data_IF_223977273442
#
_entry.id   IF_223977273442
#
_cell.length_a   1.000
_cell.length_b   1.000
_cell.length_c   1.000
_cell.angle_alpha   90.00
_cell.angle_beta   90.00
_cell.angle_gamma   90.00
#
_symmetry.space_group_name_H-M   'P 1'
#
loop_
_entity.id
_entity.type
_entity.pdbx_description
1 polymer ?
#
# COMPACT_ATOMS: atom_id res chain seq x y z
N UNK A 1 50.71 -16.15 17.03
CA UNK A 1 49.51 -15.98 17.25
C UNK A 1 48.68 -14.78 17.41
N UNK A 2 47.50 -15.30 17.10
CA UNK A 2 46.33 -13.91 17.02
C UNK A 2 46.61 -12.41 16.39
N UNK A 3 46.51 -12.47 15.25
CA UNK A 3 46.31 -11.24 14.50
C UNK A 3 44.66 -11.56 13.76
N UNK A 4 44.12 -12.76 14.09
CA UNK A 4 42.72 -13.27 12.96
C UNK A 4 41.71 -12.39 13.85
N UNK A 5 41.62 -12.19 15.51
CA UNK A 5 40.40 -11.62 15.99
C UNK A 5 39.83 -10.01 15.87
N UNK A 6 40.35 -9.38 14.65
CA UNK A 6 40.41 -7.93 14.25
C UNK A 6 39.35 -7.80 12.53
N UNK A 7 39.36 -9.24 12.22
CA UNK A 7 38.62 -9.37 10.51
C UNK A 7 37.83 -9.51 10.42
N UNK A 8 37.44 -10.59 11.34
CA UNK A 8 36.15 -11.70 11.52
C UNK A 8 35.04 -11.04 12.15
N UNK A 9 35.12 -10.01 13.58
CA UNK A 9 34.14 -8.92 14.03
C UNK A 9 33.97 -7.83 13.19
N UNK A 10 34.71 -7.29 11.93
CA UNK A 10 34.62 -6.51 10.72
C UNK A 10 33.46 -6.80 9.67
N UNK A 11 33.84 -8.40 9.13
CA UNK A 11 32.63 -9.09 8.74
C UNK A 11 31.16 -9.36 8.86
N UNK A 12 30.87 -9.81 10.48
CA UNK A 12 30.00 -9.96 10.83
C UNK A 12 29.24 -8.76 11.40
N UNK A 13 29.92 -7.78 12.05
CA UNK A 13 29.64 -6.27 11.97
C UNK A 13 28.67 -5.76 10.23
N UNK A 14 29.53 -5.91 9.10
CA UNK A 14 29.20 -5.39 7.79
C UNK A 14 27.74 -6.28 7.63
N UNK A 15 27.53 -7.23 8.01
CA UNK A 15 26.75 -7.86 7.05
C UNK A 15 25.64 -7.92 8.51
N UNK A 16 25.79 -8.15 9.66
CA UNK A 16 24.36 -7.34 10.77
C UNK A 16 23.71 -6.17 10.16
N UNK A 17 24.75 -5.32 10.10
CA UNK A 17 24.74 -3.93 9.77
C UNK A 17 23.43 -3.41 7.98
N UNK A 18 24.23 -4.46 7.30
CA UNK A 18 23.57 -4.72 6.26
C UNK A 18 21.85 -5.11 5.67
N UNK A 19 21.93 -6.24 6.98
CA UNK A 19 20.80 -6.96 6.96
C UNK A 19 20.16 -5.90 7.24
N UNK A 20 20.37 -5.39 8.97
CA UNK A 20 19.34 -4.12 9.81
C UNK A 20 18.78 -2.76 8.62
N UNK A 21 19.89 -2.60 8.10
CA UNK A 21 19.20 -1.38 6.80
C UNK A 21 18.50 -1.99 5.74
N UNK A 22 18.50 -3.26 5.77
CA UNK A 22 16.77 -3.82 4.45
C UNK A 22 16.19 -4.54 4.84
N UNK A 23 16.16 -4.14 6.10
CA UNK A 23 14.63 -5.05 6.51
C UNK A 23 13.47 -3.77 6.53
N UNK A 24 12.49 -4.51 5.92
CA UNK A 24 11.68 -3.24 5.42
C UNK A 24 10.86 -2.56 6.64
N UNK A 25 10.70 -3.77 8.03
CA UNK A 25 10.15 -3.10 9.38
C UNK A 25 11.19 -3.27 10.52
N UNK A 26 11.56 -1.96 11.44
CA UNK A 26 12.15 -2.48 11.94
C UNK A 26 11.57 -2.46 13.85
N UNK A 27 10.07 -2.68 13.85
CA UNK A 27 9.58 -3.17 14.84
C UNK A 27 10.25 -4.06 15.52
N UNK A 28 10.35 -4.04 17.11
CA UNK A 28 10.04 -5.46 17.97
C UNK A 28 9.97 -6.82 17.41
N UNK A 29 8.51 -7.10 16.69
CA UNK A 29 7.93 -8.18 16.37
C UNK A 29 8.56 -8.87 15.53
N UNK A 30 8.71 -8.14 14.29
CA UNK A 30 9.15 -8.41 12.70
C UNK A 30 10.65 -8.90 12.70
N UNK A 31 11.86 -8.07 13.91
CA UNK A 31 13.24 -8.28 14.23
C UNK A 31 13.25 -9.65 14.81
N UNK A 32 12.30 -9.61 15.66
CA UNK A 32 12.56 -11.23 16.46
C UNK A 32 11.96 -12.33 15.67
N UNK A 33 10.48 -12.08 14.93
CA UNK A 33 10.45 -13.44 13.92
C UNK A 33 11.51 -13.76 12.70
N UNK A 34 11.97 -12.65 12.25
CA UNK A 34 12.90 -13.12 11.17
C UNK A 34 14.18 -13.51 11.72
N UNK A 35 14.60 -13.04 13.04
CA UNK A 35 15.58 -14.04 13.54
C UNK A 35 15.68 -14.94 13.70
N UNK A 36 14.62 -15.41 13.92
CA UNK A 36 14.01 -16.77 14.32
C UNK A 36 13.99 -17.63 12.84
N UNK A 37 13.83 -16.66 11.91
CA UNK A 37 14.05 -17.33 10.76
C UNK A 37 15.26 -17.48 10.35
N UNK A 38 15.98 -16.55 10.50
CA UNK A 38 17.72 -16.84 10.25
C UNK A 38 17.83 -18.20 10.63
N UNK A 39 17.59 -18.36 12.27
CA UNK A 39 17.97 -19.57 13.32
C UNK A 39 17.26 -21.09 13.13
N UNK A 40 16.15 -20.74 12.00
CA UNK A 40 15.51 -21.98 11.91
C UNK A 40 15.72 -22.19 10.36
N UNK A 41 16.88 -21.34 9.51
CA UNK A 41 17.24 -22.15 8.80
C UNK A 41 17.61 -23.28 8.02
N UNK A 42 16.57 -24.12 7.50
CA UNK A 42 17.16 -25.63 7.44
C UNK A 42 17.49 -25.99 5.50
N UNK A 43 16.84 -24.69 4.90
CA UNK A 43 16.58 -24.98 3.40
C UNK A 43 16.68 -23.64 3.19
N UNK A 44 17.13 -23.26 1.55
CA UNK A 44 16.34 -22.03 0.61
C UNK A 44 15.61 -22.11 0.80
N UNK A 45 14.73 -20.57 0.65
CA UNK A 45 13.79 -19.89 0.45
C UNK A 45 13.72 -19.82 -1.30
N UNK A 46 12.41 -20.55 -1.38
CA UNK A 46 12.49 -20.19 -2.86
C UNK A 46 11.81 -18.79 -3.53
N UNK A 47 12.32 -17.60 -4.50
CA UNK A 47 12.23 -16.52 -4.70
C UNK A 47 10.24 -16.34 -4.68
N UNK A 48 9.41 -17.86 -5.31
CA UNK A 48 8.30 -18.15 -5.28
C UNK A 48 7.66 -17.68 -4.02
N UNK A 49 8.27 -18.74 -3.07
CA UNK A 49 7.52 -18.91 -1.92
C UNK A 49 7.78 -17.29 -1.06
N UNK A 50 8.87 -16.88 -1.36
CA UNK A 50 9.52 -15.47 -0.23
C UNK A 50 7.95 -14.56 -0.95
N UNK A 51 7.96 -14.28 -2.05
CA UNK A 51 6.94 -13.61 -2.67
C UNK A 51 5.69 -13.68 -2.62
N UNK A 52 4.95 -14.93 -2.24
CA UNK A 52 3.77 -15.67 -2.02
C UNK A 52 3.50 -15.24 -0.63
N UNK A 53 4.72 -15.24 0.41
CA UNK A 53 4.61 -14.39 1.92
C UNK A 53 4.28 -12.87 2.04
N UNK A 54 5.19 -12.47 0.82
CA UNK A 54 4.96 -11.30 0.97
C UNK A 54 3.68 -10.26 0.17
N UNK A 55 3.25 -10.98 -0.83
CA UNK A 55 1.89 -10.78 -1.71
C UNK A 55 1.01 -10.27 -0.49
N UNK A 56 1.02 -12.15 0.73
CA UNK A 56 -0.45 -12.00 1.29
C UNK A 56 -0.07 -10.73 2.24
N UNK A 57 1.37 -10.17 3.07
CA UNK A 57 1.41 -9.59 4.02
C UNK A 57 0.61 -8.45 3.34
N UNK A 58 1.28 -7.92 2.26
CA UNK A 58 0.60 -6.37 1.61
C UNK A 58 -0.92 -6.91 1.20
N UNK A 59 -1.65 -7.90 0.82
CA UNK A 59 -3.06 -7.85 0.66
C UNK A 59 -3.74 -7.90 1.89
N UNK A 60 -3.05 -8.34 3.27
CA UNK A 60 -3.84 -7.71 4.74
C UNK A 60 -3.71 -6.44 4.68
N UNK A 61 -2.26 -5.67 4.41
CA UNK A 61 -2.49 -4.30 4.60
C UNK A 61 -3.29 -3.26 4.09
N UNK A 62 -3.22 -3.62 2.89
CA UNK A 62 -4.15 -2.90 2.04
C UNK A 62 -5.62 -3.32 2.17
N UNK A 63 -6.34 -4.70 2.72
CA UNK A 63 -7.33 -4.88 3.16
C UNK A 63 -7.65 -3.95 4.81
N UNK A 64 -6.76 -3.60 5.74
CA UNK A 64 -6.43 -2.94 7.06
C UNK A 64 -6.26 -1.24 6.54
N UNK A 65 -5.91 -1.17 5.84
CA UNK A 65 -5.91 0.31 5.44
C UNK A 65 -7.03 1.26 4.92
N UNK A 66 -8.26 -0.14 3.93
CA UNK A 66 -9.35 0.17 3.07
C UNK A 66 -10.09 0.09 4.39
N UNK A 67 -9.85 -0.42 5.02
CA UNK A 67 -10.96 -0.98 6.28
C UNK A 67 -10.91 0.86 7.09
N UNK A 68 -9.60 1.26 7.64
CA UNK A 68 -9.61 2.15 8.39
C UNK A 68 -9.74 3.28 7.72
N UNK A 69 -10.02 3.33 6.20
CA UNK A 69 -10.74 4.88 5.33
C UNK A 69 -12.15 4.30 5.57
N UNK A 70 -12.64 3.33 5.48
CA UNK A 70 -14.60 3.23 5.16
C UNK A 70 -14.72 3.84 7.17
N UNK A 71 -13.76 3.32 7.62
CA UNK A 71 -14.77 3.82 9.63
C UNK A 71 -14.14 5.12 9.06
N UNK A 72 -13.38 5.90 8.64
CA UNK A 72 -13.21 7.52 8.85
C UNK A 72 -14.17 8.59 7.79
N UNK A 73 -14.68 7.53 6.78
CA UNK A 73 -15.40 8.13 6.19
C UNK A 73 -17.08 8.25 6.54
N UNK A 74 -17.82 6.83 7.56
CA UNK A 74 -18.45 6.95 7.95
C UNK A 74 -18.83 8.04 9.17
N UNK A 75 -17.42 7.85 9.78
CA UNK A 75 -17.50 8.89 10.86
C UNK A 75 -17.56 10.70 10.12
N UNK A 76 -17.03 10.61 9.64
CA UNK A 76 -17.08 12.04 8.15
C UNK A 76 -18.89 12.15 8.29
N UNK A 77 -19.43 11.35 7.14
CA UNK A 77 -20.67 11.44 6.96
C UNK A 77 -21.54 11.74 8.27
N UNK A 78 -21.27 10.49 9.12
CA UNK A 78 -22.15 11.22 10.33
C UNK A 78 -21.99 12.72 10.98
N UNK A 79 -20.61 13.23 10.83
CA UNK A 79 -20.59 14.56 11.36
C UNK A 79 -21.52 15.22 10.32
N UNK A 80 -21.37 15.30 9.07
CA UNK A 80 -22.29 15.95 8.09
C UNK A 80 -23.76 15.05 8.50
N UNK A 81 -24.28 14.60 8.56
CA UNK A 81 -25.42 14.54 8.89
C UNK A 81 -26.09 15.33 9.85
N UNK A 82 -25.18 16.20 10.49
CA UNK A 82 -25.91 16.75 12.05
C UNK A 82 -25.37 18.36 11.41
N UNK A 83 -24.79 18.62 10.31
CA UNK A 83 -24.45 20.06 10.06
C UNK A 83 -25.16 20.30 8.75
N UNK A 84 -26.13 21.57 9.81
CA UNK A 84 -27.53 22.26 8.69
C UNK A 84 -26.92 22.73 7.30
N UNK A 85 -25.53 22.87 7.37
CA UNK A 85 -25.01 23.94 5.84
C UNK A 85 -24.87 22.89 5.02
N UNK A 86 -24.86 21.53 5.01
CA UNK A 86 -24.93 20.29 3.83
C UNK A 86 -26.38 19.73 4.39
N UNK A 87 -26.82 19.73 2.92
CA UNK A 87 -28.28 19.02 2.34
C UNK A 87 -27.54 17.19 1.95
N UNK A 88 -28.58 16.58 2.72
CA UNK A 88 -28.46 15.21 2.06
C UNK A 88 -28.80 15.01 0.38
N UNK A 89 -27.99 14.23 -0.29
CA UNK A 89 -28.46 13.76 -1.56
C UNK A 89 -29.10 11.98 -1.04
N UNK A 90 -27.79 11.29 -0.85
CA UNK A 90 -27.98 10.15 -0.12
C UNK A 90 -27.90 10.31 1.06
N UNK A 91 -28.91 9.67 2.21
CA UNK A 91 -28.28 9.89 3.65
C UNK A 91 -27.25 9.21 4.37
N UNK A 92 -26.32 10.16 4.31
CA UNK A 92 -24.81 9.51 5.05
C UNK A 92 -23.83 8.94 4.45
N UNK A 93 -24.02 9.28 2.67
CA UNK A 93 -23.01 8.75 2.29
C UNK A 93 -23.28 10.20 1.06
N UNK A 94 -24.18 10.72 0.51
CA UNK A 94 -23.64 11.74 -0.82
C UNK A 94 -24.39 12.96 0.17
N UNK A 95 -23.83 13.90 0.57
CA UNK A 95 -24.01 15.24 1.16
C UNK A 95 -23.55 16.96 0.04
N UNK A 96 -24.40 18.14 -0.06
CA UNK A 96 -23.61 18.93 -0.66
C UNK A 96 -24.57 20.29 -0.60
N UNK A 97 -23.05 21.17 -0.35
CA UNK A 97 -24.02 22.30 0.13
C UNK A 97 -24.00 23.41 -1.13
N UNK A 98 -24.74 24.07 -1.22
CA UNK A 98 -24.74 25.01 -2.08
C UNK A 98 -23.82 26.13 -1.84
N UNK A 99 -22.84 26.64 -2.67
CA UNK A 99 -22.13 28.10 -2.39
C UNK A 99 -22.51 29.33 -3.47
N UNK A 100 -23.05 28.97 -4.87
CA UNK A 100 -23.99 29.67 -5.85
C UNK A 100 -25.24 29.07 -6.53
N UNK A 101 -26.37 29.54 -6.07
CA UNK A 101 -27.60 28.99 -6.68
C UNK A 101 -27.30 28.78 -8.10
N UNK A 102 -27.14 29.52 -9.30
CA UNK A 102 -27.01 29.60 -10.21
C UNK A 102 -28.62 30.23 -10.84
N UNK A 103 -28.85 30.35 -12.30
CA UNK A 103 -30.10 31.36 -12.84
C UNK A 103 -30.74 30.58 -14.06
N UNK A 104 -30.06 29.64 -14.16
CA UNK A 104 -30.36 28.92 -15.82
C UNK A 104 -31.33 27.24 -15.23
N UNK A 105 -31.09 26.72 -16.39
CA UNK A 105 -32.10 25.78 -16.33
C UNK A 105 -31.37 24.69 -15.09
N UNK A 106 -32.36 24.37 -14.25
CA UNK A 106 -32.19 23.12 -13.54
C UNK A 106 -31.68 21.52 -13.92
N UNK A 107 -31.26 21.18 -12.95
CA UNK A 107 -31.04 19.26 -13.09
C UNK A 107 -32.18 18.68 -12.58
N UNK A 108 -33.01 18.06 -14.07
CA UNK A 108 -34.46 17.43 -13.37
C UNK A 108 -33.77 15.90 -13.47
N UNK A 109 -34.00 15.00 -12.75
CA UNK A 109 -33.10 13.65 -13.06
C UNK A 109 -32.08 13.51 -13.65
N UNK A 110 -31.52 12.42 -14.67
CA UNK A 110 -30.17 12.11 -15.01
C UNK A 110 -30.17 11.99 -16.32
N UNK A 111 -31.64 12.36 -17.09
CA UNK A 111 -31.35 12.40 -18.71
C UNK A 111 -30.94 13.73 -19.19
N UNK A 112 -29.21 14.05 -18.87
CA UNK A 112 -28.78 15.42 -18.86
C UNK A 112 -27.47 14.99 -19.31
N UNK A 113 -26.77 15.72 -20.59
CA UNK A 113 -25.65 16.33 -20.75
C UNK A 113 -25.28 17.52 -20.25
N UNK A 114 -23.97 16.89 -19.78
CA UNK A 114 -23.26 18.49 -18.68
C UNK A 114 -22.12 19.09 -19.47
N UNK A 115 -22.18 20.35 -18.98
CA UNK A 115 -20.43 20.97 -19.30
C UNK A 115 -20.09 21.54 -17.71
N UNK A 116 -19.04 21.50 -17.41
CA UNK A 116 -19.07 21.73 -16.15
C UNK A 116 -17.39 21.78 -15.57
N UNK A 117 -17.18 22.53 -14.32
CA UNK A 117 -15.89 22.01 -14.13
C UNK A 117 -15.46 22.00 -12.65
N UNK A 118 -14.50 21.14 -12.41
CA UNK A 118 -14.24 20.47 -11.42
C UNK A 118 -13.36 20.74 -10.67
N UNK A 119 -13.54 20.30 -8.99
CA UNK A 119 -11.76 20.20 -8.15
C UNK A 119 -12.24 19.45 -7.11
N UNK A 120 -11.03 18.35 -7.27
CA UNK A 120 -11.32 16.61 -6.23
C UNK A 120 -10.40 17.06 -4.83
N UNK A 121 -10.85 17.17 -3.87
CA UNK A 121 -9.82 17.10 -2.92
C UNK A 121 -10.18 15.94 -2.00
N UNK A 122 -9.39 15.63 -1.11
CA UNK A 122 -9.35 14.37 -0.06
C UNK A 122 -10.18 14.70 0.83
N UNK A 123 -10.80 14.54 2.39
CA UNK A 123 -11.07 14.83 3.97
C UNK A 123 -10.36 15.86 4.17
N UNK A 124 -8.99 15.29 4.10
CA UNK A 124 -7.97 16.06 4.67
C UNK A 124 -7.46 17.63 3.69
N UNK A 125 -8.52 17.66 2.32
CA UNK A 125 -8.51 18.94 1.86
C UNK A 125 -6.92 18.81 0.62
N UNK A 126 -6.57 17.44 0.63
CA UNK A 126 -5.37 17.40 -0.21
C UNK A 126 -6.13 17.62 -1.64
N UNK A 127 -5.10 17.78 -2.64
CA UNK A 127 -5.33 19.04 -3.94
C UNK A 127 -5.28 17.26 -4.64
N UNK A 128 -5.99 16.77 -5.14
CA UNK A 128 -6.03 15.89 -6.39
C UNK A 128 -5.85 16.10 -7.56
N UNK A 129 -7.09 16.99 -8.11
CA UNK A 129 -7.35 16.75 -9.51
C UNK A 129 -8.42 18.29 -9.81
N UNK A 130 -8.03 18.67 -10.58
CA UNK A 130 -8.59 20.05 -11.59
C UNK A 130 -8.90 19.42 -13.04
N UNK A 131 -10.44 19.58 -12.77
CA UNK A 131 -10.82 19.39 -14.78
C UNK A 131 -11.83 20.06 -15.04
N UNK A 132 -11.80 20.81 -16.71
CA UNK A 132 -12.69 21.21 -16.74
C UNK A 132 -12.92 20.56 -18.38
N UNK A 133 -14.54 20.01 -18.18
CA UNK A 133 -14.99 19.39 -19.37
C UNK A 133 -15.59 20.84 -20.22
N UNK A 134 -15.15 20.61 -21.69
CA UNK A 134 -15.32 21.41 -22.50
C UNK A 134 -16.98 21.07 -23.54
N UNK A 135 -16.96 19.54 -23.79
CA UNK A 135 -17.74 19.05 -24.59
C UNK A 135 -18.72 18.43 -23.54
N UNK A 136 -19.92 18.52 -23.92
CA UNK A 136 -21.04 17.61 -23.32
C UNK A 136 -21.19 16.97 -22.87
N UNK A 137 -21.08 15.66 -21.27
CA UNK A 137 -21.13 14.58 -21.14
C UNK A 137 -22.29 14.17 -20.38
N UNK A 138 -22.73 12.89 -20.57
CA UNK A 138 -24.09 12.02 -19.81
C UNK A 138 -23.35 12.42 -18.43
N UNK A 139 -24.68 12.97 -17.52
CA UNK A 139 -24.26 13.23 -16.43
C UNK A 139 -24.32 11.71 -15.23
N UNK A 140 -25.07 10.73 -16.12
CA UNK A 140 -24.68 9.25 -15.46
C UNK A 140 -23.21 8.80 -16.04
N UNK A 141 -22.38 9.15 -16.98
CA UNK A 141 -21.17 9.21 -16.70
C UNK A 141 -20.26 9.39 -15.69
N UNK A 142 -20.56 10.39 -14.96
CA UNK A 142 -19.64 10.95 -14.06
C UNK A 142 -19.95 9.32 -13.58
N UNK A 143 -19.22 9.71 -11.65
CA UNK A 143 -18.81 9.33 -10.64
C UNK A 143 -20.67 9.16 -9.97
N UNK A 144 -21.31 7.85 -9.56
CA UNK A 144 -22.17 8.27 -8.71
C UNK A 144 -22.63 9.23 -7.89
N UNK A 145 -21.67 9.20 -6.83
CA UNK A 145 -22.11 10.89 -6.10
C UNK A 145 -21.88 11.73 -6.43
N UNK A 146 -21.36 12.55 -7.68
CA UNK A 146 -21.41 13.36 -8.20
C UNK A 146 -22.80 13.77 -9.10
N UNK A 147 -23.09 12.88 -9.84
CA UNK A 147 -24.59 12.53 -10.36
C UNK A 147 -25.76 12.80 -9.12
N UNK A 148 -25.50 11.97 -8.23
CA UNK A 148 -26.69 11.88 -7.03
C UNK A 148 -27.01 13.62 -6.45
N UNK A 149 -25.25 14.31 -5.97
CA UNK A 149 -25.02 15.08 -5.79
C UNK A 149 -25.42 16.60 -6.48
N UNK A 150 -25.16 16.07 -8.03
CA UNK A 150 -25.54 17.62 -8.86
C UNK A 150 -27.01 17.77 -8.95
N UNK A 151 -28.09 17.18 -8.73
CA UNK A 151 -29.46 17.14 -8.74
C UNK A 151 -30.24 18.40 -8.60
N UNK A 152 -30.91 18.96 -9.04
CA UNK A 152 -31.39 19.87 -8.66
C UNK A 152 -30.81 21.38 -8.69
N UNK A 153 -29.41 21.12 -9.01
CA UNK A 153 -28.27 22.25 -9.66
C UNK A 153 -28.65 23.08 -11.05
N UNK A 154 -28.52 24.49 -10.74
CA UNK A 154 -28.79 25.36 -12.01
C UNK A 154 -27.51 25.31 -12.67
N UNK A 155 -27.48 25.98 -13.59
CA UNK A 155 -26.88 26.46 -14.86
C UNK A 155 -26.01 27.60 -14.02
N UNK A 156 -25.18 27.81 -14.38
CA UNK A 156 -23.65 28.44 -13.51
C UNK A 156 -23.74 28.32 -11.49
N UNK A 157 -24.62 27.26 -11.36
CA UNK A 157 -24.54 27.35 -10.04
C UNK A 157 -23.26 26.64 -9.61
N UNK A 158 -22.97 27.00 -8.28
CA UNK A 158 -21.46 26.19 -7.94
C UNK A 158 -22.28 25.32 -6.58
N UNK A 159 -21.68 24.31 -6.36
CA UNK A 159 -21.69 23.42 -5.27
C UNK A 159 -20.41 22.53 -4.71
N UNK A 160 -20.34 21.95 -3.11
CA UNK A 160 -19.34 21.56 -2.82
C UNK A 160 -20.25 20.10 -2.57
N UNK A 161 -19.70 18.96 -2.96
CA UNK A 161 -20.31 17.77 -2.90
C UNK A 161 -19.08 16.63 -2.00
N UNK A 162 -19.50 16.35 -0.53
CA UNK A 162 -19.27 15.22 0.10
C UNK A 162 -19.24 13.67 -0.64
N UNK A 163 -18.92 12.95 -1.37
CA UNK A 163 -19.18 11.68 -1.67
C UNK A 163 -18.11 10.94 -0.89
N UNK A 164 -18.84 9.81 -0.83
CA UNK A 164 -18.83 8.50 0.33
C UNK A 164 -18.17 7.47 -0.18
N UNK A 165 -16.73 6.68 -0.17
CA UNK A 165 -16.18 6.03 -1.17
C UNK A 165 -17.27 4.58 -1.86
N UNK A 166 -18.49 4.72 -1.17
CA UNK A 166 -19.49 3.38 -2.01
C UNK A 166 -19.85 4.30 -2.75
N UNK A 167 -19.89 5.30 -3.53
CA UNK A 167 -20.54 6.37 -4.39
C UNK A 167 -19.56 6.57 -4.74
N UNK A 168 -17.97 6.48 -4.91
CA UNK A 168 -17.20 6.64 -4.88
C UNK A 168 -16.65 6.04 -6.39
N UNK A 169 -14.73 6.12 -7.01
CA UNK A 169 -14.49 5.00 -8.20
C UNK A 169 -14.82 3.76 -7.82
N UNK A 170 -15.06 2.71 -8.67
CA UNK A 170 -14.65 1.58 -8.87
C UNK A 170 -13.31 1.34 -9.75
N UNK A 171 -12.39 0.50 -9.39
CA UNK A 171 -11.82 -0.72 -10.14
C UNK A 171 -10.74 -0.21 -10.58
N UNK A 172 -10.10 1.53 -10.37
CA UNK A 172 -9.02 2.05 -10.95
C UNK A 172 -7.95 1.53 -10.08
N UNK A 173 -7.68 1.94 -8.58
CA UNK A 173 -6.99 1.16 -7.89
C UNK A 173 -7.30 0.84 -6.26
N UNK A 174 -7.16 0.09 -5.23
CA UNK A 174 -7.88 -0.46 -4.38
C UNK A 174 -7.73 0.81 -3.18
N UNK A 175 -6.39 1.58 -3.29
CA UNK A 175 -6.90 2.72 -2.77
C UNK A 175 -7.32 4.04 -3.02
N UNK A 176 -7.70 4.09 -4.63
CA UNK A 176 -8.47 4.84 -4.73
C UNK A 176 -9.84 4.71 -4.82
N UNK A 177 -10.13 3.62 -4.46
CA UNK A 177 -11.78 2.78 -4.17
C UNK A 177 -11.94 3.24 -2.62
N UNK A 178 -10.98 3.09 -1.85
CA UNK A 178 -11.68 3.40 -0.11
C UNK A 178 -11.34 5.04 -0.12
N UNK A 179 -11.23 6.07 -0.98
CA UNK A 179 -11.30 7.78 -0.63
C UNK A 179 -12.26 8.25 -0.68
N UNK A 180 -12.79 9.26 0.54
CA UNK A 180 -13.92 10.11 0.49
C UNK A 180 -13.10 11.53 -0.67
N UNK A 181 -14.27 11.84 -1.21
CA UNK A 181 -14.10 12.31 -2.50
C UNK A 181 -14.70 13.84 -1.71
N UNK A 182 -13.96 15.15 -1.80
CA UNK A 182 -14.79 16.49 -1.58
C UNK A 182 -14.57 17.29 -3.17
N UNK A 183 -15.48 17.63 -3.54
CA UNK A 183 -15.80 18.13 -5.14
C UNK A 183 -16.70 19.36 -5.10
N UNK A 184 -15.86 20.45 -5.49
CA UNK A 184 -16.10 21.61 -5.80
C UNK A 184 -16.84 21.54 -7.17
N UNK A 185 -17.67 21.69 -7.65
CA UNK A 185 -18.37 21.78 -8.89
C UNK A 185 -18.94 22.88 -9.18
N UNK A 186 -18.62 23.95 -10.58
CA UNK A 186 -19.54 24.65 -11.23
C UNK A 186 -20.04 24.18 -12.73
N UNK A 187 -21.49 24.07 -12.63
CA UNK A 187 -22.27 23.65 -14.09
C UNK A 187 -22.58 25.04 -14.98
N UNK A 188 -21.94 25.01 -16.05
CA UNK A 188 -21.56 25.71 -17.19
C UNK A 188 -22.96 25.49 -18.00
N UNK A 189 -23.63 24.41 -18.39
CA UNK A 189 -24.85 24.48 -19.16
C UNK A 189 -25.20 22.83 -18.88
N UNK A 190 -26.64 22.66 -19.64
CA UNK A 190 -27.26 21.23 -19.57
C UNK A 190 -27.84 21.17 -20.90
N UNK A 191 -27.80 20.17 -21.33
CA UNK A 191 -28.63 19.57 -22.90
C UNK A 191 -29.14 18.65 -21.96
N UNK A 192 -30.70 17.89 -22.82
CA UNK A 192 -30.89 16.85 -22.32
C UNK A 192 -30.76 15.86 -23.20
N UNK A 193 -30.36 14.47 -22.45
CA UNK A 193 -29.52 13.26 -22.60
C UNK A 193 -30.41 12.24 -23.47
N UNK A 194 -30.21 11.64 -24.91
CA UNK A 194 -30.57 10.51 -25.56
C UNK A 194 -29.36 9.33 -24.45
N UNK A 195 -28.80 9.57 -24.43
CA UNK A 195 -27.71 8.06 -23.57
C UNK A 195 -28.28 7.32 -23.31
N UNK A 196 -27.88 5.74 -23.08
CA UNK A 196 -28.52 5.40 -22.18
C UNK A 196 -27.89 5.53 -20.48
N UNK A 197 -28.40 5.01 -19.45
CA UNK A 197 -28.20 5.26 -18.44
C UNK A 197 -27.02 4.29 -18.08
N UNK A 198 -26.01 4.63 -17.26
CA UNK A 198 -24.74 3.76 -17.14
C UNK A 198 -25.29 3.05 -15.39
N UNK A 199 -24.58 2.04 -15.14
CA UNK A 199 -25.03 1.54 -13.86
C UNK A 199 -24.86 2.54 -12.69
N UNK A 200 -25.66 2.45 -12.02
CA UNK A 200 -26.21 3.18 -11.14
C UNK A 200 -26.19 2.17 -9.65
N UNK A 201 -25.37 1.38 -9.45
CA UNK A 201 -25.16 0.69 -8.17
C UNK A 201 -24.02 1.29 -7.25
N UNK A 202 -24.26 1.46 -6.24
CA UNK A 202 -23.00 1.89 -4.67
C UNK A 202 -22.02 0.78 -5.24
N UNK A 203 -20.85 1.01 -4.74
CA UNK A 203 -19.92 0.04 -4.49
C UNK A 203 -19.86 -1.21 -2.94
N UNK A 204 -19.99 -2.71 -3.38
CA UNK A 204 -20.03 -3.23 -2.31
C UNK A 204 -18.60 -3.47 -2.04
N UNK A 205 -18.08 -3.07 -0.96
CA UNK A 205 -16.79 -3.67 -0.60
C UNK A 205 -17.24 -4.83 0.68
N UNK A 206 -16.56 -5.66 0.39
CA UNK A 206 -16.63 -7.04 1.08
C UNK A 206 -15.71 -6.44 2.61
N UNK A 207 -15.13 -5.92 2.84
CA UNK A 207 -14.51 -5.46 3.80
C UNK A 207 -15.23 -5.06 5.13
N UNK A 208 -16.74 -4.19 4.52
CA UNK A 208 -17.58 -3.47 5.29
C UNK A 208 -18.29 -5.03 6.45
N UNK A 209 -18.12 -5.77 6.18
CA UNK A 209 -18.71 -7.07 6.86
C UNK A 209 -17.55 -7.73 7.98
N UNK A 210 -16.20 -7.42 7.74
CA UNK A 210 -15.65 -8.12 8.28
C UNK A 210 -14.72 -7.00 9.51
N UNK A 211 -14.80 -7.33 10.39
CA UNK A 211 -14.13 -6.69 11.92
C UNK A 211 -12.51 -6.28 11.70
N UNK A 212 -12.55 -4.66 12.38
CA UNK A 212 -10.90 -4.21 12.28
C UNK A 212 -10.15 -5.37 13.12
N UNK A 213 -10.56 -5.48 14.19
CA UNK A 213 -9.83 -6.68 14.73
C UNK A 213 -9.46 -7.64 13.98
N UNK A 214 -10.51 -8.16 13.08
CA UNK A 214 -10.00 -9.54 12.58
C UNK A 214 -9.30 -9.13 11.48
N UNK A 215 -8.59 -8.13 10.78
CA UNK A 215 -8.32 -7.24 9.39
C UNK A 215 -6.47 -7.18 10.27
N UNK A 216 -6.80 -6.44 11.61
CA UNK A 216 -5.10 -6.43 11.88
C UNK A 216 -4.59 -7.82 12.60
N UNK A 217 -5.39 -8.96 13.18
CA UNK A 217 -5.32 -9.81 13.45
C UNK A 217 -3.90 -10.65 12.11
N UNK A 218 -5.25 -10.46 10.88
CA UNK A 218 -4.80 -11.42 9.30
C UNK A 218 -3.31 -10.38 9.34
N UNK A 219 -3.07 -9.62 8.93
CA UNK A 219 -2.19 -8.74 8.31
C UNK A 219 -0.97 -8.69 9.54
N UNK A 220 -1.14 -8.57 10.70
CA UNK A 220 -0.10 -9.07 11.77
C UNK A 220 0.21 -10.84 11.20
N UNK A 221 -0.18 -11.73 11.21
CA UNK A 221 -0.07 -13.03 11.20
C UNK A 221 0.99 -12.93 9.92
N UNK A 222 0.45 -12.30 9.08
CA UNK A 222 1.18 -12.15 7.17
C UNK A 222 2.39 -11.83 7.84
N UNK A 223 2.59 -10.30 8.45
CA UNK A 223 3.71 -9.95 9.04
C UNK A 223 4.78 -10.66 9.30
N UNK A 224 4.01 -11.43 10.18
CA UNK A 224 5.12 -12.38 11.40
C UNK A 224 6.05 -13.69 10.36
N UNK A 225 4.84 -13.71 9.90
CA UNK A 225 5.20 -15.30 8.30
C UNK A 225 6.31 -14.86 7.60
N UNK A 226 6.12 -13.28 6.76
CA UNK A 226 6.94 -12.68 6.10
C UNK A 226 8.29 -12.42 6.69
N UNK A 227 8.60 -11.99 7.60
CA UNK A 227 9.36 -11.60 8.63
C UNK A 227 10.17 -13.30 8.62
N UNK A 228 9.69 -13.70 9.34
CA UNK A 228 10.53 -15.47 8.98
C UNK A 228 10.93 -15.65 7.80
N UNK A 229 9.83 -16.21 6.69
CA UNK A 229 10.57 -16.17 5.53
C UNK A 229 11.23 -15.49 5.13
N UNK A 230 12.02 -14.21 5.20
CA UNK A 230 12.80 -12.86 4.79
C UNK A 230 14.52 -13.29 5.92
N UNK A 231 13.98 -13.84 7.17
CA UNK A 231 15.06 -14.38 7.48
C UNK A 231 15.80 -15.61 7.21
N UNK A 232 14.73 -16.60 6.98
CA UNK A 232 15.57 -17.43 6.46
C UNK A 232 16.12 -17.39 4.89
N UNK A 233 15.70 -16.12 4.08
CA UNK A 233 16.31 -16.42 2.69
C UNK A 233 17.47 -15.33 3.04
N UNK A 234 17.31 -14.63 3.75
CA UNK A 234 18.61 -13.53 4.34
C UNK A 234 19.89 -14.03 4.58
N UNK A 235 19.84 -15.50 5.49
CA UNK A 235 20.22 -16.26 6.21
C UNK A 235 21.03 -17.24 5.18
N UNK A 236 20.36 -17.85 4.04
CA UNK A 236 20.76 -18.63 3.10
C UNK A 236 21.29 -17.69 1.94
N UNK A 237 21.53 -17.04 2.09
CA UNK A 237 22.31 -16.05 1.32
C UNK A 237 23.84 -15.85 1.76
N UNK A 238 23.82 -15.08 2.97
CA UNK A 238 24.98 -14.44 4.24
C UNK A 238 25.51 -15.69 4.57
N UNK A 239 25.21 -17.03 5.18
CA UNK A 239 25.41 -18.35 5.63
C UNK A 239 27.24 -18.72 4.68
N UNK A 240 26.93 -18.53 3.05
CA UNK A 240 28.15 -18.81 2.54
C UNK A 240 29.40 -18.18 2.68
N UNK A 241 29.41 -16.90 3.76
CA UNK A 241 30.50 -16.20 4.20
C UNK A 241 31.44 -17.39 5.47
N UNK A 242 30.97 -18.54 5.57
CA UNK A 242 31.38 -19.23 6.75
C UNK A 242 32.47 -19.49 6.35
N UNK A 243 33.84 -20.11 7.00
CA UNK A 243 33.65 -19.75 8.46
C UNK A 243 34.08 -17.91 9.21
N UNK A 244 34.13 -16.65 8.06
CA UNK A 244 34.15 -15.48 8.22
C UNK A 244 33.28 -14.94 9.17
N UNK A 245 32.64 -15.04 9.43
CA UNK A 245 31.51 -14.93 10.73
C UNK A 245 30.72 -16.23 10.60
N UNK A 246 29.69 -16.40 11.99
CA UNK A 246 28.82 -16.92 12.92
C UNK A 246 27.68 -16.49 12.32
N UNK A 247 26.13 -17.45 12.75
CA UNK A 247 24.96 -16.69 12.66
C UNK A 247 25.36 -16.07 13.75
N UNK A 248 25.29 -16.33 15.10
CA UNK A 248 25.37 -15.45 16.41
C UNK A 248 25.38 -13.78 16.40
N UNK A 249 26.80 -14.07 15.77
CA UNK A 249 27.87 -12.78 15.83
C UNK A 249 27.26 -11.57 14.33
N UNK A 250 26.19 -12.37 13.68
CA UNK A 250 25.69 -11.59 12.79
C UNK A 250 24.29 -10.88 13.62
N UNK A 251 23.74 -11.63 14.32
CA UNK A 251 22.52 -11.57 14.90
C UNK A 251 23.16 -10.32 16.13
N UNK A 252 24.37 -10.79 16.85
CA UNK A 252 24.60 -9.72 18.03
C UNK A 252 24.26 -7.99 17.27
N UNK A 253 25.33 -8.26 15.92
CA UNK A 253 25.41 -7.07 15.60
C UNK A 253 24.25 -6.31 14.39
N UNK A 254 22.71 -7.26 14.60
CA UNK A 254 21.82 -7.02 14.06
C UNK A 254 20.85 -6.37 15.17
N UNK A 255 21.40 -7.11 16.64
CA UNK A 255 20.64 -6.37 17.77
C UNK A 255 21.40 -5.00 18.13
N UNK A 256 22.94 -4.92 17.98
CA UNK A 256 23.73 -3.90 18.04
C UNK A 256 23.01 -2.63 17.29
N UNK A 257 22.83 -2.82 15.91
CA UNK A 257 21.88 -2.28 15.17
C UNK A 257 20.61 -1.58 15.42
N UNK A 258 19.65 -2.50 15.66
CA UNK A 258 18.60 -1.83 16.61
C UNK A 258 18.26 -1.45 17.69
N UNK A 259 19.54 -0.81 18.52
CA UNK A 259 20.12 0.28 19.35
C UNK A 259 20.30 1.51 19.22
N UNK A 260 20.69 1.52 17.57
CA UNK A 260 21.34 3.07 17.23
C UNK A 260 22.36 2.57 17.36
N UNK A 261 23.58 1.66 17.06
CA UNK A 261 24.66 1.17 17.31
C UNK A 261 25.04 1.20 15.68
N UNK A 262 25.22 1.73 14.89
CA UNK A 262 25.25 1.81 13.04
C UNK A 262 26.25 2.34 12.80
N UNK A 263 27.03 1.75 11.54
CA UNK A 263 27.82 2.36 10.62
C UNK A 263 27.41 3.52 9.40
N UNK A 264 28.26 4.17 8.91
CA UNK A 264 28.05 4.64 7.55
C UNK A 264 27.76 3.32 6.27
N UNK A 265 26.79 2.96 6.34
CA UNK A 265 26.88 1.95 4.63
C UNK A 265 26.68 2.76 3.62
N UNK A 266 26.48 4.22 3.61
CA UNK A 266 26.34 4.84 2.32
C UNK A 266 27.67 5.51 1.67
N UNK A 267 28.86 5.35 2.47
CA UNK A 267 30.08 5.50 2.36
C UNK A 267 30.66 5.14 0.84
N UNK A 268 31.44 5.18 0.13
CA UNK A 268 31.99 4.80 -1.04
C UNK A 268 32.73 3.49 -0.19
N UNK A 269 33.62 3.69 0.40
CA UNK A 269 34.19 2.91 1.15
C UNK A 269 33.40 0.99 1.32
N UNK A 270 32.86 1.79 2.24
CA UNK A 270 31.14 0.71 3.18
C UNK A 270 30.52 0.06 1.88
N UNK A 271 29.99 0.94 0.79
CA UNK A 271 29.39 -0.09 -0.90
C UNK A 271 30.53 -0.44 -1.26
N UNK A 272 32.09 0.05 -1.67
CA UNK A 272 33.16 -1.20 -2.02
C UNK A 272 32.89 -2.56 -1.64
N UNK A 273 33.12 -2.26 0.05
CA UNK A 273 33.31 -3.91 0.85
C UNK A 273 31.78 -4.44 0.92
N UNK A 274 30.63 -3.95 0.55
CA UNK A 274 29.55 -4.50 0.46
C UNK A 274 29.22 -5.44 -0.88
N UNK A 275 29.90 -5.35 -1.82
CA UNK A 275 29.87 -5.62 -3.09
C UNK A 275 30.78 -6.52 -3.60
N UNK A 276 32.17 -6.39 -3.25
CA UNK A 276 32.95 -7.42 -2.59
C UNK A 276 32.30 -8.38 -1.93
N UNK A 277 31.94 -8.57 -0.70
CA UNK A 277 31.41 -9.46 0.11
C UNK A 277 29.78 -10.16 -0.95
N UNK A 278 29.20 -9.35 -1.20
CA UNK A 278 28.07 -10.28 -1.97
C UNK A 278 28.46 -10.82 -3.20
N UNK A 279 29.70 -10.69 -3.66
CA UNK A 279 30.05 -11.25 -5.02
C UNK A 279 30.70 -12.95 -4.34
N UNK A 280 32.01 -12.48 -2.93
CA UNK A 280 32.41 -13.16 -2.55
C UNK A 280 31.24 -14.54 -2.20
N UNK A 281 30.20 -14.53 -2.02
CA UNK A 281 29.44 -15.19 -1.46
C UNK A 281 28.79 -15.62 -2.70
N UNK A 282 28.07 -14.92 -3.76
CA UNK A 282 27.68 -15.86 -4.81
C UNK A 282 28.73 -16.69 -5.81
N UNK A 283 29.94 -16.26 -5.75
CA UNK A 283 31.52 -17.40 -6.06
C UNK A 283 31.10 -18.79 -5.48
N UNK A 284 30.69 -18.68 -3.41
CA UNK A 284 30.94 -19.71 -2.94
C UNK A 284 29.80 -20.50 -3.05
N UNK A 285 28.47 -19.47 -3.45
CA UNK A 285 26.91 -20.47 -3.69
C UNK A 285 27.09 -21.25 -4.99
N UNK A 286 28.02 -20.91 -5.94
CA UNK A 286 27.89 -21.19 -7.73
C UNK A 286 28.32 -22.50 -7.60
N UNK A 287 29.73 -22.20 -6.48
CA UNK A 287 30.87 -23.50 -6.47
C UNK A 287 30.41 -24.61 -5.88
N UNK A 288 29.77 -24.72 -4.48
CA UNK A 288 28.74 -25.69 -3.57
C UNK A 288 28.03 -26.28 -4.71
N UNK A 289 26.84 -25.75 -5.43
CA UNK A 289 26.05 -26.34 -6.14
C UNK A 289 26.12 -27.10 -7.24
N UNK A 290 27.43 -26.67 -7.75
CA UNK A 290 27.68 -27.81 -8.90
C UNK A 290 28.49 -28.71 -8.77
N UNK A 291 29.11 -28.79 -7.10
CA UNK A 291 29.62 -30.06 -6.45
C UNK A 291 28.56 -31.31 -6.24
N UNK A 292 27.41 -30.66 -5.69
CA UNK A 292 26.42 -31.52 -5.31
C UNK A 292 25.22 -32.02 -6.58
N UNK A 293 25.42 -31.23 -8.05
CA UNK A 293 24.82 -32.39 -9.11
C UNK A 293 25.78 -32.86 -9.76
N UNK A 294 27.40 -32.79 -9.32
CA UNK A 294 28.35 -33.68 -9.92
C UNK A 294 28.18 -35.27 -9.24
N UNK A 295 27.90 -35.09 -8.05
CA UNK A 295 27.82 -36.60 -6.99
C UNK A 295 26.16 -37.19 -6.93
N UNK A 296 25.64 -36.35 -8.27
CA UNK A 296 24.32 -37.50 -7.88
C UNK A 296 23.76 -38.13 -9.54
N UNK A 297 24.94 -37.92 -10.66
CA UNK A 297 24.87 -39.30 -11.77
C UNK A 297 25.39 -40.50 -10.96
N UNK A 298 24.35 -41.64 -11.03
CA UNK A 298 24.78 -43.03 -11.16
C UNK A 298 25.71 -43.11 -11.88
N UNK A 299 26.78 -43.87 -11.72
CA UNK A 299 27.59 -45.24 -12.59
C UNK A 299 26.15 -45.72 -12.95
N UNK A 300 26.46 -45.74 -14.38
CA UNK A 300 25.44 -46.52 -15.00
C UNK A 300 26.57 -47.89 -15.58
N UNK A 301 26.14 -48.96 -14.58
CA UNK A 301 26.73 -50.11 -14.74
C UNK A 301 25.70 -51.12 -15.55
#
# INVERSE_FOLDING_TARGET
MSSIGHSEEKEACLVGQAIWATLPDQNSEFVEAFIEGMRQFSRPISDEELRAHFTREFEAEDDLIIKNELIAADEFFEKLAKDTDFQSAVPKKVYYRVLNKGTGKEIQGTRWDIVASYRFESQDREFFLKSKLKEPLPLTALMLGLTKGMIGMKEGGKREICIHPEYGYTGISPIESSTTFIVQVKLKSITPSAAEEYPTEPNKFILSRISKEQLEKEYKSHHLKFAHAYGQSAWGHYRWGEPAYTLEEVISHIYKASQGETIDLSSPEMQKKLVDLHWSLYQKEDNSTSQQSENTHPQAA
#
